data_IF_234642634683
#
_entry.id   IF_234642634683
#
_cell.length_a   1.000
_cell.length_b   1.000
_cell.length_c   1.000
_cell.angle_alpha   90.00
_cell.angle_beta   90.00
_cell.angle_gamma   90.00
#
_symmetry.space_group_name_H-M   'P 1'
#
loop_
_entity.id
_entity.type
_entity.pdbx_description
1 polymer ?
#
# COMPACT_ATOMS: atom_id res chain seq x y z
N UNK A 1 53.20 10.70 -11.93
CA UNK A 1 51.95 12.05 -12.58
C UNK A 1 51.61 11.22 -13.81
N UNK A 2 50.63 10.59 -14.01
CA UNK A 2 49.86 10.37 -14.95
C UNK A 2 49.25 11.46 -15.43
N UNK A 3 48.86 12.22 -16.43
CA UNK A 3 48.17 13.13 -16.77
C UNK A 3 47.04 13.37 -16.67
N UNK A 4 46.11 13.90 -15.59
CA UNK A 4 44.57 14.05 -15.64
C UNK A 4 44.22 14.37 -17.33
N UNK A 5 43.86 13.75 -17.81
CA UNK A 5 43.20 14.16 -19.07
C UNK A 5 42.08 15.60 -18.84
N UNK A 6 42.38 16.52 -19.46
CA UNK A 6 41.72 17.59 -19.64
C UNK A 6 40.32 17.14 -20.07
N UNK A 7 39.75 16.19 -20.04
CA UNK A 7 38.16 15.55 -20.51
C UNK A 7 37.28 15.27 -19.54
N UNK A 8 37.37 16.04 -17.97
CA UNK A 8 36.91 15.53 -16.87
C UNK A 8 35.21 16.09 -16.87
N UNK A 9 34.43 16.38 -17.44
CA UNK A 9 33.20 16.95 -17.86
C UNK A 9 32.55 16.76 -19.20
N UNK A 10 31.35 16.43 -19.26
CA UNK A 10 30.73 15.74 -20.49
C UNK A 10 29.22 16.06 -20.33
N UNK A 11 28.67 16.64 -21.23
CA UNK A 11 27.36 17.38 -20.97
C UNK A 11 26.51 16.88 -22.46
N UNK A 12 25.73 16.60 -23.30
CA UNK A 12 24.86 16.60 -24.14
C UNK A 12 23.68 16.91 -23.88
N UNK A 13 23.32 18.26 -24.20
CA UNK A 13 21.61 18.85 -23.74
C UNK A 13 20.87 18.53 -24.68
N UNK A 14 21.08 18.28 -25.55
CA UNK A 14 20.04 17.18 -26.17
C UNK A 14 19.26 15.80 -25.73
N UNK A 15 20.04 15.07 -25.24
CA UNK A 15 19.66 13.89 -24.11
C UNK A 15 19.45 14.10 -23.26
N UNK A 16 19.82 15.17 -22.42
CA UNK A 16 18.97 15.53 -20.92
C UNK A 16 17.22 16.23 -21.37
N UNK A 17 17.49 17.12 -22.52
CA UNK A 17 16.13 17.33 -22.61
C UNK A 17 15.02 16.05 -23.30
N UNK A 18 15.50 15.23 -23.91
CA UNK A 18 14.78 14.17 -24.36
C UNK A 18 14.25 13.46 -22.59
N UNK A 19 15.58 12.92 -21.90
CA UNK A 19 15.12 12.43 -20.65
C UNK A 19 13.83 13.36 -19.75
N UNK A 20 14.50 14.65 -20.00
CA UNK A 20 13.05 15.72 -19.10
C UNK A 20 12.01 14.99 -19.46
N UNK A 21 11.29 15.42 -20.63
CA UNK A 21 10.52 14.59 -21.51
C UNK A 21 9.92 13.22 -21.46
N UNK A 22 10.94 12.44 -20.73
CA UNK A 22 10.40 10.97 -20.24
C UNK A 22 9.92 11.40 -18.94
N UNK A 23 10.59 12.31 -18.06
CA UNK A 23 10.02 12.43 -16.80
C UNK A 23 8.56 12.87 -17.01
N UNK A 24 8.56 13.90 -17.56
CA UNK A 24 6.77 14.52 -17.27
C UNK A 24 6.40 13.70 -17.71
N UNK A 25 5.66 13.01 -18.72
CA UNK A 25 5.06 11.59 -19.07
C UNK A 25 4.74 10.58 -17.67
N UNK A 26 5.66 10.73 -17.32
CA UNK A 26 5.36 9.59 -16.02
C UNK A 26 5.01 10.66 -14.73
N UNK A 27 5.39 11.99 -14.52
CA UNK A 27 4.68 12.74 -13.66
C UNK A 27 3.00 12.71 -14.41
N UNK A 28 2.75 12.65 -15.25
CA UNK A 28 1.16 12.67 -16.25
C UNK A 28 0.67 11.47 -16.19
N UNK A 29 1.53 10.24 -15.93
CA UNK A 29 1.18 8.90 -15.62
C UNK A 29 0.31 8.83 -13.95
N UNK A 30 1.43 9.38 -13.47
CA UNK A 30 1.05 9.51 -11.53
C UNK A 30 0.02 10.68 -11.11
N UNK A 31 -0.36 11.90 -11.87
CA UNK A 31 -1.52 12.68 -12.11
C UNK A 31 -2.74 11.68 -11.93
N UNK A 32 -2.85 10.83 -13.41
CA UNK A 32 -4.09 10.05 -13.80
C UNK A 32 -4.23 8.98 -12.70
N UNK A 33 -2.91 8.16 -12.26
CA UNK A 33 -3.48 7.27 -10.64
C UNK A 33 -3.63 8.14 -9.40
N UNK A 34 -3.40 9.28 -9.27
CA UNK A 34 -3.74 10.45 -8.33
C UNK A 34 -5.42 10.28 -8.12
N UNK A 35 -5.49 10.67 -9.31
CA UNK A 35 -6.98 11.25 -9.54
C UNK A 35 -8.11 9.83 -9.91
N UNK A 36 -7.65 9.11 -10.18
CA UNK A 36 -8.35 7.49 -10.42
C UNK A 36 -8.49 6.97 -8.26
N UNK A 37 -7.33 7.21 -7.65
CA UNK A 37 -7.51 6.82 -6.36
C UNK A 37 -8.36 7.87 -5.43
N UNK A 38 -8.56 9.38 -6.24
CA UNK A 38 -9.46 10.05 -4.72
C UNK A 38 -10.95 9.19 -5.62
N UNK A 39 -11.05 9.42 -6.91
CA UNK A 39 -12.07 8.90 -6.62
C UNK A 39 -12.96 7.28 -5.83
N UNK A 40 -11.69 6.98 -5.26
CA UNK A 40 -12.21 6.11 -4.29
C UNK A 40 -12.64 6.50 -2.63
N UNK A 41 -14.14 6.28 -2.36
CA UNK A 41 -14.64 6.52 -1.56
C UNK A 41 -14.84 5.91 -0.36
N UNK A 42 -13.86 6.02 1.28
CA UNK A 42 -14.07 4.92 2.28
C UNK A 42 -15.67 4.67 2.60
N UNK A 43 -15.88 3.45 2.67
CA UNK A 43 -17.12 2.72 2.75
C UNK A 43 -17.42 2.69 4.56
N UNK A 44 -18.59 3.63 5.40
CA UNK A 44 -18.71 3.03 6.60
C UNK A 44 -20.05 2.12 6.90
N UNK A 45 -19.74 1.50 7.87
CA UNK A 45 -20.58 0.73 8.27
C UNK A 45 -20.85 1.29 9.76
N UNK A 46 -22.83 1.53 10.21
CA UNK A 46 -23.16 2.07 10.86
C UNK A 46 -23.23 0.89 12.23
N UNK A 47 -22.66 -0.49 11.73
CA UNK A 47 -22.77 -1.35 12.81
C UNK A 47 -21.87 -2.87 12.85
N UNK A 48 -20.61 -2.08 12.12
CA UNK A 48 -19.67 -3.37 11.83
C UNK A 48 -18.00 -2.94 12.87
N UNK A 49 -18.08 -3.08 14.04
CA UNK A 49 -16.71 -2.43 14.93
C UNK A 49 -15.91 -3.31 14.20
N UNK A 50 -15.50 -3.98 14.06
CA UNK A 50 -14.40 -5.11 13.34
C UNK A 50 -14.31 -4.36 11.92
N UNK A 51 -15.36 -4.23 10.53
CA UNK A 51 -15.31 -3.62 9.92
C UNK A 51 -14.78 -1.94 9.87
N UNK A 52 -15.06 -1.67 10.72
CA UNK A 52 -14.81 -0.26 11.03
C UNK A 52 -13.56 0.53 11.24
N UNK A 53 -12.67 -0.25 12.24
CA UNK A 53 -11.76 -0.75 12.56
C UNK A 53 -11.00 -0.95 10.96
N UNK A 54 -11.22 -1.58 10.43
CA UNK A 54 -10.34 -2.10 9.48
C UNK A 54 -10.16 -0.95 8.30
N UNK A 55 -11.54 -0.38 8.03
CA UNK A 55 -11.74 0.70 6.81
C UNK A 55 -11.14 1.95 7.49
N UNK A 56 -10.95 2.17 9.23
CA UNK A 56 -10.44 3.61 9.60
C UNK A 56 -8.90 3.53 9.51
N UNK A 57 -7.90 2.12 9.29
CA UNK A 57 -6.78 1.81 9.01
C UNK A 57 -6.57 2.39 7.69
N UNK A 58 -7.85 1.51 7.06
CA UNK A 58 -7.63 2.33 5.88
C UNK A 58 -7.99 3.38 4.92
N UNK A 59 -8.72 4.09 5.19
CA UNK A 59 -8.77 5.27 5.12
C UNK A 59 -7.35 6.42 5.43
N UNK A 60 -6.28 6.20 6.50
CA UNK A 60 -5.46 6.56 6.96
C UNK A 60 -4.23 6.56 6.02
N UNK A 61 -4.29 5.44 5.60
CA UNK A 61 -3.14 4.69 4.70
C UNK A 61 -3.60 4.94 3.62
N UNK A 62 -4.90 4.91 3.12
CA UNK A 62 -5.32 5.74 1.58
C UNK A 62 -4.84 7.18 1.55
N UNK A 63 -4.74 7.98 2.50
CA UNK A 63 -4.40 9.34 2.50
C UNK A 63 -3.40 9.72 2.22
N UNK A 64 -2.51 8.77 2.64
CA UNK A 64 -0.98 8.80 3.10
C UNK A 64 -0.52 8.40 2.15
N UNK A 65 -1.16 7.13 0.86
CA UNK A 65 -0.91 7.04 -0.27
C UNK A 65 -1.02 8.35 -1.52
N UNK A 66 -2.07 8.73 -1.13
CA UNK A 66 -2.39 10.00 -2.03
C UNK A 66 -1.53 11.18 -1.57
N UNK A 67 -0.98 11.55 -0.76
CA UNK A 67 -0.27 12.60 -0.35
C UNK A 67 1.16 11.83 -0.54
N UNK A 68 1.86 11.09 -0.85
CA UNK A 68 2.96 10.56 -1.16
C UNK A 68 3.32 10.61 -3.15
N UNK A 69 1.66 10.30 -3.61
CA UNK A 69 1.75 10.72 -4.86
C UNK A 69 1.92 11.85 -5.01
N UNK A 70 0.97 12.84 -4.82
CA UNK A 70 1.00 14.00 -4.90
C UNK A 70 2.59 15.01 -5.13
N UNK A 71 3.33 14.16 -3.78
CA UNK A 71 4.81 14.64 -3.45
C UNK A 71 5.69 14.18 -4.71
N UNK A 72 5.39 13.26 -4.82
CA UNK A 72 6.56 12.36 -5.99
C UNK A 72 6.05 12.80 -7.61
N UNK A 73 4.86 13.50 -7.95
CA UNK A 73 4.49 14.09 -9.07
C UNK A 73 5.02 15.66 -8.92
N UNK A 74 5.74 16.03 -7.99
CA UNK A 74 6.08 17.60 -7.85
C UNK A 74 7.81 17.13 -7.96
N UNK A 75 8.20 15.93 -7.31
CA UNK A 75 9.37 15.62 -7.41
C UNK A 75 9.69 15.23 -8.91
N UNK A 76 9.33 14.48 -9.85
CA UNK A 76 9.70 14.47 -11.47
C UNK A 76 9.51 15.51 -11.96
N UNK A 77 8.18 16.20 -11.75
CA UNK A 77 8.33 17.43 -12.16
C UNK A 77 9.21 18.37 -11.96
N UNK A 78 9.91 18.61 -10.78
CA UNK A 78 10.99 19.14 -10.60
C UNK A 78 12.28 18.61 -11.17
N UNK A 79 12.62 17.35 -11.26
CA UNK A 79 13.83 16.65 -12.00
C UNK A 79 13.51 16.98 -13.45
N UNK A 80 12.53 16.91 -14.22
CA UNK A 80 12.30 17.11 -15.32
C UNK A 80 12.48 18.73 -15.86
N UNK A 81 12.51 19.69 -14.33
CA UNK A 81 12.15 21.17 -14.69
C UNK A 81 14.15 21.75 -14.57
N UNK A 82 15.17 20.92 -14.02
CA UNK A 82 16.06 20.86 -13.49
C UNK A 82 17.13 20.56 -14.58
N UNK A 83 16.57 19.12 -15.03
CA UNK A 83 17.45 18.79 -16.39
C UNK A 83 17.54 19.10 -17.50
N UNK A 84 15.99 20.27 -17.84
CA UNK A 84 16.14 21.06 -18.96
C UNK A 84 16.79 22.59 -18.47
N UNK A 85 16.99 22.94 -17.69
CA UNK A 85 17.93 24.42 -16.97
C UNK A 85 19.49 23.33 -17.02
N UNK A 86 19.67 22.41 -16.81
CA UNK A 86 21.43 21.73 -16.85
C UNK A 86 21.53 21.93 -18.31
N UNK A 87 20.24 21.76 -19.34
CA UNK A 87 20.80 21.56 -21.18
C UNK A 87 20.93 23.00 -21.27
N UNK A 88 20.25 23.52 -20.86
CA UNK A 88 19.86 24.92 -21.25
C UNK A 88 21.08 25.92 -21.61
N UNK A 89 22.00 25.91 -19.81
CA UNK A 89 23.38 26.19 -19.44
C UNK A 89 24.15 25.36 -19.95
N UNK A 90 23.93 24.25 -20.50
CA UNK A 90 25.04 23.35 -21.29
C UNK A 90 25.37 23.78 -22.71
N UNK A 91 24.30 24.36 -23.05
CA UNK A 91 24.37 24.86 -24.24
C UNK A 91 25.32 26.01 -24.58
N UNK A 92 25.52 26.82 -23.61
CA UNK A 92 26.07 28.35 -23.25
C UNK A 92 27.79 28.45 -22.66
N UNK A 93 27.84 27.03 -22.01
CA UNK A 93 28.88 26.68 -20.88
C UNK A 93 29.97 26.50 -22.03
N UNK A 94 31.51 27.14 -21.77
CA UNK A 94 32.76 26.92 -22.46
C UNK A 94 32.94 25.69 -21.62
N UNK A 95 32.66 24.52 -22.60
CA UNK A 95 33.08 22.93 -21.69
C UNK A 95 34.24 23.35 -21.40
N UNK A 96 35.77 23.46 -21.88
CA UNK A 96 36.95 23.62 -21.41
C UNK A 96 36.86 24.52 -20.04
N UNK A 97 36.33 25.60 -19.63
CA UNK A 97 36.30 26.00 -18.74
C UNK A 97 35.32 25.19 -17.64
N UNK A 98 34.34 24.86 -17.75
CA UNK A 98 33.62 23.81 -17.03
C UNK A 98 34.53 22.66 -16.44
N UNK A 99 35.18 21.96 -17.46
CA UNK A 99 35.80 21.16 -17.12
C UNK A 99 37.26 21.44 -15.67
N UNK A 100 37.99 22.62 -16.25
CA UNK A 100 38.98 23.45 -15.62
C UNK A 100 38.13 23.43 -13.79
N UNK A 101 36.98 24.26 -14.15
CA UNK A 101 36.24 24.52 -12.40
C UNK A 101 35.77 23.28 -11.99
N UNK A 102 35.20 22.54 -12.60
CA UNK A 102 35.64 20.74 -12.07
C UNK A 102 36.36 20.35 -11.75
N UNK A 103 37.55 20.31 -11.65
CA UNK A 103 38.48 19.74 -11.70
C UNK A 103 39.40 20.44 -10.61
N UNK A 104 39.59 21.50 -10.27
CA UNK A 104 39.94 22.68 -9.48
C UNK A 104 39.23 23.03 -8.44
N UNK A 105 37.91 23.29 -8.38
CA UNK A 105 36.84 23.88 -7.60
C UNK A 105 35.53 22.87 -6.97
N UNK A 106 35.81 21.66 -7.06
CA UNK A 106 34.67 20.57 -7.06
C UNK A 106 33.56 20.94 -5.97
N UNK A 107 33.90 21.97 -5.67
CA UNK A 107 33.13 22.38 -3.80
C UNK A 107 32.48 23.14 -4.51
N UNK A 108 32.45 24.39 -5.55
CA UNK A 108 31.68 25.40 -5.64
C UNK A 108 30.39 25.12 -6.46
N UNK A 109 30.27 24.40 -6.88
CA UNK A 109 28.81 23.48 -7.13
C UNK A 109 28.13 22.89 -6.39
N UNK A 110 28.58 22.61 -5.32
CA UNK A 110 28.06 21.65 -4.41
C UNK A 110 28.18 22.23 -3.09
N UNK A 111 27.17 23.38 -2.71
CA UNK A 111 26.77 24.13 -1.68
C UNK A 111 25.42 23.60 -1.27
N UNK A 112 24.69 22.32 -2.07
CA UNK A 112 23.85 21.62 -2.06
C UNK A 112 23.77 20.64 -0.72
N UNK A 113 23.99 20.73 0.46
CA UNK A 113 23.93 19.89 1.33
C UNK A 113 22.50 19.39 2.32
N UNK A 114 21.27 18.71 1.37
CA UNK A 114 20.23 18.59 1.95
C UNK A 114 20.00 18.15 3.30
N UNK A 115 20.92 18.13 4.12
CA UNK A 115 20.79 17.19 5.46
C UNK A 115 21.58 18.10 6.36
N UNK A 116 22.10 18.95 5.85
CA UNK A 116 22.43 20.08 7.11
C UNK A 116 23.68 19.76 8.05
N UNK A 117 24.04 18.35 8.06
CA UNK A 117 25.62 18.03 8.64
C UNK A 117 25.76 17.08 8.54
N UNK A 118 25.50 16.14 6.90
CA UNK A 118 26.70 14.69 6.68
C UNK A 118 27.48 15.05 5.83
N UNK A 119 28.75 15.12 5.54
CA UNK A 119 29.76 14.73 4.51
C UNK A 119 29.24 13.51 3.86
N UNK A 120 28.18 13.96 2.66
CA UNK A 120 28.22 13.26 1.73
C UNK A 120 29.08 13.03 1.07
N UNK A 121 29.62 12.12 0.91
CA UNK A 121 31.38 11.56 0.62
C UNK A 121 32.16 12.74 -0.51
N UNK A 122 33.00 13.39 -0.12
CA UNK A 122 33.80 13.80 -1.43
C UNK A 122 34.31 12.17 -2.20
N UNK A 123 33.34 12.13 -2.52
CA UNK A 123 33.39 10.63 -3.55
C UNK A 123 34.15 11.57 -5.23
N UNK A 124 35.71 11.13 -5.10
CA UNK A 124 35.93 11.91 -6.52
C UNK A 124 35.04 10.48 -7.21
N UNK A 125 34.21 11.19 -7.72
CA UNK A 125 33.17 10.17 -8.68
C UNK A 125 34.43 9.70 -9.68
N UNK A 126 34.97 8.51 -9.91
CA UNK A 126 35.87 8.06 -11.16
C UNK A 126 34.97 8.76 -12.61
N UNK A 127 35.10 9.35 -13.09
CA UNK A 127 34.20 10.01 -15.05
C UNK A 127 34.55 8.54 -15.16
N UNK A 128 33.05 8.20 -16.24
CA UNK A 128 32.99 7.30 -16.87
C UNK A 128 34.17 6.98 -18.13
N UNK A 129 34.77 6.15 -18.80
CA UNK A 129 35.58 6.29 -19.99
C UNK A 129 34.74 7.52 -21.06
N UNK A 130 35.98 7.73 -21.99
CA UNK A 130 35.27 8.48 -23.50
C UNK A 130 34.05 7.24 -24.20
N UNK A 131 34.43 5.83 -23.76
CA UNK A 131 33.67 4.96 -24.36
C UNK A 131 32.35 4.90 -23.86
N UNK A 132 32.09 5.53 -22.85
CA UNK A 132 30.82 5.20 -22.27
C UNK A 132 29.67 6.61 -22.59
N UNK A 133 30.54 7.57 -23.03
CA UNK A 133 29.54 8.52 -23.94
C UNK A 133 29.29 8.70 -24.85
N UNK A 134 27.91 9.11 -24.89
CA UNK A 134 27.60 8.98 -26.27
C UNK A 134 27.28 10.53 -27.19
N UNK A 135 27.60 10.65 -28.50
CA UNK A 135 27.55 11.52 -29.47
C UNK A 135 25.87 12.09 -29.70
N UNK A 136 25.30 10.80 -30.24
CA UNK A 136 23.94 11.13 -30.48
C UNK A 136 22.56 10.57 -29.20
N UNK A 137 21.70 11.37 -29.81
CA UNK A 137 20.39 11.09 -28.96
C UNK A 137 19.65 9.50 -29.16
N UNK A 138 20.60 8.70 -28.69
CA UNK A 138 19.83 6.93 -29.41
C UNK A 138 19.55 6.53 -28.16
N UNK A 139 19.52 7.13 -26.90
CA UNK A 139 18.95 6.75 -25.32
C UNK A 139 17.04 5.98 -25.73
N UNK A 140 17.02 4.38 -25.21
CA UNK A 140 15.65 4.52 -25.19
C UNK A 140 14.91 5.08 -24.56
N UNK A 141 14.03 5.79 -24.71
CA UNK A 141 13.52 6.99 -23.89
C UNK A 141 11.64 5.59 -23.62
N UNK A 142 11.80 5.47 -22.03
CA UNK A 142 11.06 4.48 -21.60
C UNK A 142 9.75 5.19 -21.14
N UNK A 143 8.19 5.23 -21.83
CA UNK A 143 7.22 5.66 -21.74
C UNK A 143 6.11 4.66 -20.70
N UNK A 144 5.33 5.56 -20.06
CA UNK A 144 4.42 4.95 -19.77
C UNK A 144 3.35 4.56 -20.32
N UNK A 145 2.86 3.16 -20.27
CA UNK A 145 2.07 3.13 -21.18
C UNK A 145 0.68 3.13 -21.38
N UNK A 146 0.49 3.92 -22.60
CA UNK A 146 -0.95 4.42 -22.80
C UNK A 146 -2.16 4.22 -22.98
N UNK A 147 -1.67 2.62 -23.58
CA UNK A 147 -2.93 1.73 -23.80
C UNK A 147 -4.25 1.39 -22.79
N UNK A 148 -4.10 2.20 -21.67
CA UNK A 148 -5.34 2.66 -20.52
C UNK A 148 -4.84 2.82 -19.23
N UNK A 149 -3.45 3.74 -19.21
CA UNK A 149 -3.45 5.04 -17.83
C UNK A 149 -3.55 4.02 -16.65
N UNK A 150 -3.44 4.44 -15.73
CA UNK A 150 -3.51 3.80 -14.71
C UNK A 150 -4.61 3.21 -14.01
N UNK A 151 -5.62 3.56 -14.78
CA UNK A 151 -6.92 3.03 -14.55
C UNK A 151 -6.66 1.47 -15.19
N UNK A 152 -6.07 0.77 -16.34
CA UNK A 152 -5.50 -0.55 -15.86
C UNK A 152 -5.38 -1.25 -15.08
N UNK A 153 -4.29 -0.57 -13.99
CA UNK A 153 -4.26 -1.38 -13.11
C UNK A 153 -5.24 -1.31 -11.56
N UNK A 154 -5.70 -0.28 -11.90
CA UNK A 154 -6.67 0.31 -10.57
C UNK A 154 -7.96 -0.71 -10.80
N UNK A 155 -8.20 -0.70 -11.80
CA UNK A 155 -9.48 -1.50 -12.48
C UNK A 155 -9.44 -3.66 -12.24
N UNK A 156 -10.24 -3.64 -10.85
CA UNK A 156 -10.57 -4.84 -10.32
C UNK A 156 -11.31 -6.00 -11.30
N UNK A 157 -11.93 -4.99 -12.07
CA UNK A 157 -13.07 -5.55 -12.87
C UNK A 157 -14.62 -5.76 -12.20
N UNK A 158 -15.58 -5.20 -12.77
CA UNK A 158 -17.10 -5.40 -12.37
C UNK A 158 -17.39 -6.86 -11.79
N UNK A 159 -17.94 -6.81 -10.54
CA UNK A 159 -18.39 -7.48 -9.53
C UNK A 159 -17.41 -8.60 -8.80
N UNK A 160 -16.01 -8.46 -8.80
CA UNK A 160 -14.82 -9.36 -8.58
C UNK A 160 -14.92 -9.73 -7.49
N UNK A 161 -16.15 -9.32 -6.35
CA UNK A 161 -16.05 -9.41 -5.21
C UNK A 161 -17.27 -9.42 -4.69
N UNK A 162 -18.26 -9.28 -5.46
CA UNK A 162 -19.65 -9.30 -4.94
C UNK A 162 -20.15 -10.66 -3.95
N UNK A 163 -19.14 -11.89 -4.13
CA UNK A 163 -19.76 -13.11 -3.18
C UNK A 163 -18.62 -12.81 -2.20
N UNK A 164 -17.70 -11.41 -1.46
CA UNK A 164 -16.72 -11.97 -0.21
C UNK A 164 -17.71 -11.54 0.55
N UNK A 165 -19.20 -10.77 0.86
CA UNK A 165 -19.48 -10.24 1.34
C UNK A 165 -20.93 -11.62 1.95
N UNK A 166 -20.98 -12.28 1.23
CA UNK A 166 -22.00 -13.34 1.02
C UNK A 166 -21.88 -14.03 2.66
N UNK A 167 -20.44 -14.41 2.93
CA UNK A 167 -20.56 -15.14 4.51
C UNK A 167 -21.28 -14.17 5.61
N UNK A 168 -21.68 -12.91 5.55
CA UNK A 168 -22.36 -12.24 6.49
C UNK A 168 -23.64 -12.42 6.18
N UNK A 169 -24.21 -13.11 5.16
CA UNK A 169 -25.64 -13.08 4.80
C UNK A 169 -25.91 -14.64 5.71
N UNK A 170 -25.17 -15.36 5.15
CA UNK A 170 -24.93 -17.29 5.92
C UNK A 170 -25.05 -16.65 7.28
N UNK A 171 -24.73 -16.01 8.28
CA UNK A 171 -24.21 -15.87 9.69
C UNK A 171 -26.26 -15.46 9.63
N UNK A 172 -27.00 -14.54 8.98
CA UNK A 172 -28.48 -14.33 9.24
C UNK A 172 -29.21 -14.76 7.93
N UNK A 173 -29.52 -16.23 8.49
CA UNK A 173 -30.39 -16.51 7.12
C UNK A 173 -31.57 -15.59 7.22
N UNK A 174 -32.64 -15.79 6.29
CA UNK A 174 -33.69 -14.62 7.03
C UNK A 174 -34.46 -15.31 6.67
N UNK A 175 -34.78 -16.43 5.81
CA UNK A 175 -36.00 -17.26 6.32
C UNK A 175 -35.76 -18.34 7.46
N UNK A 176 -37.04 -18.27 7.96
CA UNK A 176 -37.49 -19.58 8.98
C UNK A 176 -37.97 -18.97 10.04
N UNK A 177 -39.22 -19.13 10.00
CA UNK A 177 -39.94 -18.44 11.28
C UNK A 177 -39.91 -19.22 12.91
N UNK A 178 -38.79 -18.92 13.66
CA UNK A 178 -37.61 -18.39 13.61
C UNK A 178 -36.40 -18.84 14.29
N UNK A 179 -35.60 -19.68 14.23
CA UNK A 179 -34.72 -20.12 15.27
C UNK A 179 -33.74 -19.21 15.90
N UNK A 180 -33.61 -18.24 15.11
CA UNK A 180 -33.01 -16.96 16.13
C UNK A 180 -33.79 -16.24 17.25
N UNK A 181 -35.33 -16.22 17.25
CA UNK A 181 -36.09 -16.19 18.46
C UNK A 181 -35.60 -17.06 19.55
N UNK A 182 -35.74 -18.33 19.01
CA UNK A 182 -35.05 -19.58 19.84
C UNK A 182 -33.85 -19.41 20.81
N UNK A 183 -33.09 -18.98 19.72
CA UNK A 183 -31.79 -18.83 20.43
C UNK A 183 -31.19 -17.54 20.89
N UNK A 184 -32.55 -16.56 20.55
CA UNK A 184 -32.59 -15.41 21.48
C UNK A 184 -32.99 -15.58 22.60
N UNK A 185 -34.10 -16.29 22.95
CA UNK A 185 -34.73 -16.91 24.30
C UNK A 185 -33.94 -17.84 24.78
N UNK A 186 -33.09 -18.80 24.56
CA UNK A 186 -32.18 -19.26 25.13
C UNK A 186 -30.98 -18.86 25.57
N UNK A 187 -30.26 -18.15 25.02
CA UNK A 187 -29.10 -16.55 25.19
C UNK A 187 -29.84 -15.87 25.90
N UNK A 188 -31.27 -15.33 26.02
CA UNK A 188 -31.41 -14.29 27.44
C UNK A 188 -31.77 -15.26 28.51
N UNK A 189 -32.06 -16.16 28.20
CA UNK A 189 -32.06 -17.74 30.09
C UNK A 189 -30.75 -18.10 30.27
N UNK A 190 -29.16 -17.86 29.57
CA UNK A 190 -28.06 -17.97 30.10
C UNK A 190 -27.33 -16.98 30.06
N UNK A 191 -28.46 -15.45 29.86
CA UNK A 191 -27.60 -14.42 30.62
C UNK A 191 -26.86 -13.81 29.29
N UNK A 192 -26.74 -14.55 27.98
CA UNK A 192 -26.05 -14.05 26.60
C UNK A 192 -27.24 -13.33 25.91
N UNK A 193 -27.64 -12.46 25.96
CA UNK A 193 -28.29 -11.45 24.95
C UNK A 193 -27.25 -10.87 23.89
N UNK A 194 -26.21 -10.19 24.86
CA UNK A 194 -25.09 -9.36 24.28
C UNK A 194 -24.69 -10.69 23.13
N UNK A 195 -24.85 -11.46 22.88
CA UNK A 195 -23.66 -12.42 21.96
C UNK A 195 -24.25 -11.99 20.84
N UNK A 196 -25.65 -11.99 20.46
CA UNK A 196 -26.10 -12.15 18.83
C UNK A 196 -25.89 -10.50 18.37
N UNK A 197 -25.85 -9.52 19.73
CA UNK A 197 -25.09 -8.26 18.74
C UNK A 197 -23.86 -8.26 18.82
N UNK A 198 -23.12 -9.11 19.58
CA UNK A 198 -21.86 -8.83 19.90
C UNK A 198 -21.23 -9.60 18.04
N UNK A 199 -22.05 -10.67 17.84
CA UNK A 199 -21.54 -11.56 16.77
C UNK A 199 -21.84 -10.55 15.28
N UNK A 200 -22.84 -10.17 15.52
CA UNK A 200 -23.27 -9.22 14.18
C UNK A 200 -22.85 -8.06 13.59
N UNK A 201 -22.72 -7.33 15.26
CA UNK A 201 -21.73 -6.16 15.24
C UNK A 201 -20.47 -6.19 14.66
N UNK A 202 -20.24 -7.58 15.43
CA UNK A 202 -18.60 -8.29 15.02
C UNK A 202 -18.66 -8.35 13.47
N UNK A 203 -19.30 -9.15 12.85
CA UNK A 203 -18.62 -9.54 11.24
C UNK A 203 -19.66 -8.94 10.10
N UNK A 204 -20.88 -8.16 10.51
CA UNK A 204 -21.40 -7.05 9.73
C UNK A 204 -20.17 -6.47 8.60
N UNK A 205 -20.41 -6.00 7.40
CA UNK A 205 -20.20 -5.15 6.31
C UNK A 205 -19.71 -5.53 5.20
N UNK A 206 -18.78 -4.48 4.30
CA UNK A 206 -18.98 -4.91 3.00
C UNK A 206 -17.39 -4.98 2.50
N UNK A 207 -17.35 -6.59 2.71
CA UNK A 207 -15.79 -7.23 2.66
C UNK A 207 -15.53 -6.90 1.15
N UNK A 208 -16.35 -7.10 0.36
CA UNK A 208 -15.73 -6.89 -1.29
C UNK A 208 -15.43 -5.86 -1.50
N UNK A 209 -16.32 -4.25 -1.00
CA UNK A 209 -15.65 -3.15 -0.94
C UNK A 209 -13.84 -3.05 -0.58
N UNK A 210 -14.07 -4.32 0.73
CA UNK A 210 -12.44 -4.08 1.16
C UNK A 210 -11.47 -4.44 0.51
N UNK A 211 -12.08 -5.94 -0.27
CA UNK A 211 -10.83 -6.60 -1.26
C UNK A 211 -11.08 -5.89 -2.51
N UNK A 212 -11.68 -5.02 -3.12
CA UNK A 212 -11.47 -4.26 -4.31
C UNK A 212 -10.45 -3.27 -3.70
N UNK A 213 -11.00 -2.75 -2.77
CA UNK A 213 -9.34 -1.63 -2.02
C UNK A 213 -8.23 -2.49 -2.44
N UNK A 214 -7.66 -3.77 -1.79
CA UNK A 214 -6.73 -4.17 -2.05
C UNK A 214 -6.40 -4.23 -2.86
N UNK A 215 -7.47 -4.86 -3.74
CA UNK A 215 -6.74 -4.96 -5.68
C UNK A 215 -6.53 -3.84 -6.05
N UNK A 216 -6.67 -2.78 -5.51
CA UNK A 216 -6.58 -1.48 -6.58
C UNK A 216 -5.24 -1.03 -5.42
N UNK A 217 -4.80 -1.50 -4.44
CA UNK A 217 -3.44 -0.97 -4.08
C UNK A 217 -2.20 -1.73 -4.62
N UNK A 218 -2.77 -3.57 -4.92
CA UNK A 218 -1.54 -4.38 -6.01
C UNK A 218 -1.93 -3.80 -7.15
N UNK A 219 -2.52 -3.20 -7.66
CA UNK A 219 -2.70 -1.93 -9.01
C UNK A 219 -1.85 -1.03 -8.86
N UNK A 220 -1.79 -0.16 -7.84
CA UNK A 220 -0.79 0.59 -7.77
C UNK A 220 0.80 0.12 -7.28
N UNK A 221 1.24 -0.95 -6.38
CA UNK A 221 2.19 -1.29 -6.69
C UNK A 221 2.93 -1.71 -8.17
N UNK A 222 1.83 -2.47 -8.73
CA UNK A 222 1.91 -3.17 -10.30
C UNK A 222 2.84 -1.54 -11.36
N UNK A 223 1.67 -0.37 -11.08
CA UNK A 223 2.33 1.16 -11.81
C UNK A 223 3.52 1.84 -10.85
N UNK A 224 3.48 1.69 -9.39
CA UNK A 224 4.70 1.97 -9.57
C UNK A 224 6.15 0.94 -9.64
N UNK A 225 6.36 -0.43 -9.77
CA UNK A 225 7.26 -1.11 -10.50
C UNK A 225 7.30 -0.70 -11.86
N UNK A 226 6.51 0.04 -12.39
CA UNK A 226 6.63 -0.23 -14.12
C UNK A 226 7.63 1.17 -14.05
N UNK A 227 6.86 2.25 -13.52
CA UNK A 227 7.15 3.19 -12.77
C UNK A 227 8.85 3.43 -12.74
N UNK A 228 9.45 2.70 -11.66
CA UNK A 228 10.56 2.39 -11.62
C UNK A 228 11.47 1.87 -12.06
N UNK A 229 10.92 1.07 -12.52
CA UNK A 229 11.80 0.45 -14.19
C UNK A 229 12.11 1.50 -15.09
N UNK A 230 11.00 1.75 -15.90
CA UNK A 230 11.32 2.91 -16.60
C UNK A 230 12.20 3.96 -16.17
N UNK A 231 11.79 4.69 -15.12
CA UNK A 231 12.69 5.69 -14.31
C UNK A 231 14.33 5.52 -14.15
N UNK A 232 14.78 4.06 -13.78
CA UNK A 232 15.48 3.92 -13.89
C UNK A 232 16.53 3.30 -14.91
N UNK A 233 16.21 3.51 -16.29
CA UNK A 233 16.48 3.25 -17.05
C UNK A 233 16.67 4.81 -17.93
N UNK A 234 15.76 5.52 -17.54
CA UNK A 234 15.85 7.58 -17.79
C UNK A 234 17.14 7.72 -17.07
N UNK A 235 16.77 7.40 -15.92
CA UNK A 235 18.22 7.99 -14.73
C UNK A 235 19.79 7.26 -15.79
N UNK A 236 19.40 6.05 -15.91
CA UNK A 236 20.57 5.63 -16.46
C UNK A 236 20.94 6.28 -17.77
N UNK A 237 20.09 6.42 -18.34
CA UNK A 237 20.55 7.65 -19.91
C UNK A 237 20.94 8.70 -19.67
N UNK A 238 20.49 9.54 -18.40
CA UNK A 238 20.74 10.58 -18.12
C UNK A 238 22.13 10.74 -17.81
N UNK A 239 22.97 9.86 -17.18
CA UNK A 239 23.94 9.35 -16.24
C UNK A 239 24.96 8.98 -17.60
N UNK A 240 24.59 8.92 -18.91
CA UNK A 240 25.42 8.65 -19.78
C UNK A 240 25.80 10.26 -20.64
N UNK A 241 24.23 10.89 -20.86
CA UNK A 241 24.49 12.17 -21.45
C UNK A 241 24.99 13.62 -20.29
N UNK A 242 24.99 13.23 -18.99
CA UNK A 242 25.79 14.17 -18.10
C UNK A 242 26.65 13.61 -16.65
N UNK A 243 28.12 13.92 -17.28
CA UNK A 243 29.23 13.34 -16.02
C UNK A 243 29.87 14.68 -16.06
N UNK A 244 30.44 14.42 -14.32
CA UNK A 244 31.14 15.22 -13.92
C UNK A 244 30.06 15.72 -11.94
N UNK A 245 31.31 16.81 -11.57
CA UNK A 245 30.69 16.13 -10.27
C UNK A 245 28.98 16.42 -10.08
N UNK A 246 28.89 17.88 -10.48
CA UNK A 246 26.75 17.90 -10.68
C UNK A 246 26.50 16.59 -10.89
N UNK A 247 26.63 15.94 -12.03
CA UNK A 247 26.19 14.85 -12.11
C UNK A 247 26.09 13.85 -11.22
N UNK A 248 26.92 13.57 -10.23
CA UNK A 248 27.24 12.61 -9.48
C UNK A 248 26.14 13.05 -8.12
N UNK A 249 26.19 14.57 -8.13
CA UNK A 249 25.65 14.86 -7.05
C UNK A 249 23.50 14.46 -7.36
N UNK A 250 23.56 14.58 -8.67
CA UNK A 250 22.24 14.28 -9.05
C UNK A 250 22.26 12.70 -9.25
N UNK A 251 23.09 12.07 -9.22
CA UNK A 251 22.95 10.67 -9.10
C UNK A 251 22.46 10.33 -7.85
N UNK A 252 23.00 10.87 -7.01
CA UNK A 252 22.98 10.06 -5.34
C UNK A 252 21.10 10.84 -5.15
N UNK A 253 20.83 11.91 -5.45
CA UNK A 253 19.45 12.10 -5.71
C UNK A 253 18.05 11.37 -6.62
N UNK A 254 18.84 10.83 -7.70
CA UNK A 254 18.12 10.23 -8.31
C UNK A 254 17.79 8.68 -7.43
N UNK A 255 19.32 8.12 -6.61
CA UNK A 255 18.95 7.24 -5.88
C UNK A 255 18.16 7.26 -4.98
N UNK A 256 17.65 7.95 -4.50
CA UNK A 256 16.77 8.38 -3.51
C UNK A 256 15.87 8.33 -3.68
N UNK A 257 15.03 8.88 -4.91
CA UNK A 257 13.48 9.12 -5.61
C UNK A 257 13.63 7.71 -6.09
N UNK A 258 14.54 6.41 -6.75
CA UNK A 258 14.12 5.37 -7.25
C UNK A 258 13.94 4.41 -5.68
N UNK A 259 14.46 4.56 -4.88
CA UNK A 259 14.23 3.83 -3.20
C UNK A 259 13.05 3.96 -2.96
N UNK A 260 12.88 5.50 -3.02
CA UNK A 260 11.28 5.68 -2.65
C UNK A 260 10.16 5.41 -3.30
N UNK A 261 10.33 5.56 -4.71
CA UNK A 261 8.85 4.44 -5.29
C UNK A 261 8.90 3.19 -5.51
N UNK A 262 10.05 2.89 -5.50
CA UNK A 262 10.42 0.93 -4.90
C UNK A 262 9.65 1.13 -3.45
N UNK A 263 9.99 1.36 -2.45
CA UNK A 263 9.53 1.42 -1.08
C UNK A 263 8.01 1.26 -1.07
N UNK A 264 7.73 2.48 -1.81
CA UNK A 264 5.85 2.31 -1.93
C UNK A 264 5.48 1.32 -2.82
N UNK A 265 5.88 1.02 -3.85
CA UNK A 265 5.93 -0.57 -4.30
C UNK A 265 5.59 -1.92 -3.66
N UNK A 266 6.64 -1.84 -2.86
CA UNK A 266 6.95 -2.65 -1.86
C UNK A 266 5.54 -2.82 -0.94
N UNK A 267 5.32 -1.43 -0.53
CA UNK A 267 4.66 -1.31 0.84
C UNK A 267 2.84 -1.73 0.65
N UNK A 268 2.78 -1.26 -0.79
CA UNK A 268 1.41 -0.89 -0.89
C UNK A 268 1.20 -2.49 -1.76
N UNK A 269 2.26 -3.52 -1.87
CA UNK A 269 1.70 -5.12 -2.31
C UNK A 269 1.85 -5.15 -0.74
N UNK A 270 2.38 -5.15 0.13
CA UNK A 270 2.42 -5.61 1.32
C UNK A 270 0.89 -5.49 2.52
N UNK A 271 0.28 -4.32 2.15
CA UNK A 271 -1.04 -3.41 2.73
C UNK A 271 -1.51 -3.99 1.86
N UNK A 272 -1.62 -4.52 0.38
CA UNK A 272 -3.20 -5.01 0.21
C UNK A 272 -3.02 -7.12 0.45
N UNK A 273 -1.78 -7.49 0.52
CA UNK A 273 -1.64 -8.69 1.03
C UNK A 273 -2.45 -8.99 2.46
N UNK A 274 -1.87 -8.01 3.14
CA UNK A 274 -2.43 -8.34 4.79
C UNK A 274 -4.10 -7.88 5.16
N UNK A 275 -4.15 -6.85 4.08
CA UNK A 275 -5.78 -6.68 3.53
C UNK A 275 -6.62 -8.16 3.49
N UNK A 276 -6.33 -9.17 2.59
CA UNK A 276 -6.62 -9.92 1.64
C UNK A 276 -6.48 -11.31 3.13
N UNK A 277 -5.27 -11.21 3.95
CA UNK A 277 -5.44 -12.18 5.11
C UNK A 277 -6.21 -11.66 5.76
N UNK A 278 -6.57 -10.38 5.93
CA UNK A 278 -7.95 -9.84 7.49
C UNK A 278 -8.93 -10.38 6.68
N UNK A 279 -9.51 -10.19 5.87
CA UNK A 279 -10.60 -10.85 5.13
C UNK A 279 -11.10 -12.11 5.19
N UNK A 280 -9.91 -13.28 4.47
CA UNK A 280 -9.92 -14.40 5.03
C UNK A 280 -9.97 -14.86 6.31
N UNK A 281 -9.18 -14.42 7.45
CA UNK A 281 -9.34 -14.46 8.60
C UNK A 281 -10.92 -14.09 9.21
N UNK A 282 -11.29 -13.33 8.31
CA UNK A 282 -12.72 -12.71 9.15
C UNK A 282 -13.72 -13.71 8.57
N UNK A 283 -13.68 -14.49 7.49
CA UNK A 283 -14.76 -15.27 6.81
C UNK A 283 -14.12 -16.41 7.72
N UNK A 284 -13.19 -16.92 7.73
CA UNK A 284 -12.89 -18.35 8.60
C UNK A 284 -13.65 -17.85 9.97
N UNK A 285 -13.34 -17.32 10.57
CA UNK A 285 -13.82 -17.24 12.09
C UNK A 285 -15.64 -17.10 11.77
N UNK A 286 -16.37 -16.18 10.77
CA UNK A 286 -17.44 -16.43 10.25
C UNK A 286 -17.89 -17.86 9.92
N UNK A 287 -17.80 -18.34 9.52
CA UNK A 287 -17.80 -19.59 9.00
C UNK A 287 -17.89 -20.77 10.43
N UNK A 288 -16.61 -21.01 11.37
CA UNK A 288 -16.76 -21.24 12.21
C UNK A 288 -18.10 -21.25 13.15
N UNK A 289 -18.09 -19.63 13.91
CA UNK A 289 -19.30 -18.90 14.04
C UNK A 289 -20.39 -19.86 13.30
N UNK A 290 -20.74 -20.00 12.47
CA UNK A 290 -21.61 -20.39 11.85
C UNK A 290 -21.99 -21.79 12.38
N UNK A 291 -20.88 -22.36 11.78
CA UNK A 291 -20.98 -24.34 12.30
C UNK A 291 -21.10 -24.27 13.50
N UNK A 292 -20.64 -23.57 14.77
CA UNK A 292 -21.24 -23.54 16.16
C UNK A 292 -22.77 -23.22 16.43
N UNK A 293 -23.13 -22.52 15.88
CA UNK A 293 -24.45 -21.68 15.41
C UNK A 293 -25.44 -22.93 15.35
N UNK A 294 -25.32 -23.51 13.97
CA UNK A 294 -25.70 -24.82 13.67
C UNK A 294 -25.72 -26.33 14.51
N UNK A 295 -24.41 -26.16 15.02
CA UNK A 295 -24.48 -27.43 15.90
C UNK A 295 -24.99 -26.87 17.53
N UNK A 296 -25.39 -26.22 17.97
CA UNK A 296 -25.54 -25.49 18.79
C UNK A 296 -27.46 -25.44 18.35
N UNK A 297 -27.94 -25.19 17.34
CA UNK A 297 -29.30 -25.08 17.00
C UNK A 297 -29.75 -26.89 16.61
N UNK A 298 -28.75 -27.77 16.70
CA UNK A 298 -29.20 -29.15 16.29
C UNK A 298 -28.92 -29.70 17.81
N UNK A 299 -28.39 -29.06 18.93
CA UNK A 299 -28.11 -29.14 20.12
C UNK A 299 -29.66 -29.01 21.30
N UNK A 300 -30.32 -28.22 20.59
CA UNK A 300 -30.97 -27.28 21.20
C UNK A 300 -32.27 -27.70 21.04
N UNK A 301 -32.57 -28.27 19.71
CA UNK A 301 -33.44 -29.09 19.12
C UNK A 301 -33.68 -30.29 19.85
N UNK A 302 -32.90 -31.05 20.04
CA UNK A 302 -32.20 -32.46 20.74
C UNK A 302 -33.14 -31.87 22.12
N UNK A 303 -32.11 -31.08 22.56
CA UNK A 303 -32.21 -30.41 24.36
C UNK A 303 -34.42 -30.33 24.39
N UNK A 304 -35.22 -29.16 23.33
CA UNK A 304 -36.26 -29.06 23.66
C UNK A 304 -36.87 -29.77 23.10
N UNK A 305 -36.68 -30.97 22.33
CA UNK A 305 -37.99 -32.17 22.26
C UNK A 305 -37.67 -33.33 23.62
N UNK A 306 -36.48 -33.22 24.40
CA UNK A 306 -36.02 -34.07 25.33
C UNK A 306 -37.10 -33.19 26.81
N UNK A 307 -37.19 -31.89 26.80
CA UNK A 307 -37.98 -31.01 27.69
C UNK A 307 -39.30 -31.53 27.58
N UNK A 308 -39.26 -31.15 26.03
CA UNK A 308 -40.96 -31.41 26.18
C UNK A 308 -41.87 -33.04 26.21
N UNK A 309 -40.77 -33.81 26.22
CA UNK A 309 -40.86 -35.10 26.90
C UNK A 309 -41.07 -35.13 28.42
N UNK A 310 -40.44 -34.23 29.11
CA UNK A 310 -41.74 -34.38 30.58
C UNK A 310 -40.07 -33.36 31.78
N UNK A 311 -40.08 -32.35 32.24
CA UNK A 311 -39.50 -32.18 33.16
C UNK A 311 -39.66 -30.64 33.60
N UNK A 312 -39.59 -30.36 34.90
CA UNK A 312 -39.97 -28.93 35.78
C UNK A 312 -37.91 -28.66 35.79
N UNK A 313 -37.91 -27.67 35.91
CA UNK A 313 -36.40 -27.13 36.03
C UNK A 313 -35.45 -27.13 35.41
N UNK A 314 -34.99 -27.24 34.13
CA UNK A 314 -34.27 -27.59 33.42
C UNK A 314 -32.44 -27.20 33.74
N UNK A 315 -32.12 -26.16 34.61
CA UNK A 315 -30.83 -26.13 34.37
C UNK A 315 -29.48 -27.10 35.08
N UNK A 316 -29.85 -27.37 36.47
CA UNK A 316 -29.36 -28.15 37.09
C UNK A 316 -29.19 -29.47 36.87
N UNK A 317 -30.53 -29.74 36.84
CA UNK A 317 -30.71 -31.74 36.43
C UNK A 317 -30.40 -31.89 35.60
N UNK A 318 -31.17 -31.35 34.31
CA UNK A 318 -30.22 -31.50 32.67
C UNK A 318 -28.66 -31.65 32.76
N UNK A 319 -28.18 -30.66 33.79
CA UNK A 319 -26.33 -30.77 33.46
C UNK A 319 -25.86 -32.21 34.14
N UNK A 320 -26.61 -32.48 35.21
CA UNK A 320 -26.50 -33.53 36.48
C UNK A 320 -26.56 -34.92 35.66
N UNK A 321 -27.99 -35.31 34.80
CA UNK A 321 -27.97 -36.85 34.31
C UNK A 321 -28.71 -37.11 32.90
N UNK A 322 -28.67 -36.04 32.38
CA UNK A 322 -29.68 -36.75 30.87
C UNK A 322 -28.79 -35.93 29.84
N UNK A 323 -29.17 -36.51 28.46
CA UNK A 323 -28.54 -36.40 27.26
C UNK A 323 -28.65 -34.70 27.00
N UNK A 324 -29.20 -33.62 27.63
CA UNK A 324 -29.18 -32.21 27.39
C UNK A 324 -28.17 -31.85 27.71
N UNK A 325 -27.44 -32.74 29.34
CA UNK A 325 -26.23 -31.93 29.63
C UNK A 325 -25.09 -32.42 29.28
N UNK A 326 -25.29 -33.19 27.93
CA UNK A 326 -23.68 -33.49 27.26
C UNK A 326 -24.03 -32.45 26.27
N UNK A 327 -24.92 -32.22 25.48
CA UNK A 327 -25.60 -31.09 24.66
C UNK A 327 -24.91 -29.84 25.22
N UNK A 328 -24.83 -29.56 26.18
CA UNK A 328 -24.44 -28.41 26.75
C UNK A 328 -23.26 -28.70 26.69
N UNK A 329 -22.20 -29.61 27.46
CA UNK A 329 -21.01 -29.52 27.50
C UNK A 329 -20.50 -29.09 25.96
N UNK A 330 -21.27 -29.44 25.03
CA UNK A 330 -20.51 -29.79 23.29
C UNK A 330 -21.04 -28.37 23.34
N UNK A 331 -21.91 -27.20 23.66
CA UNK A 331 -21.72 -25.88 23.46
C UNK A 331 -20.96 -25.23 24.13
N UNK A 332 -20.44 -25.63 25.38
CA UNK A 332 -19.44 -25.24 26.02
C UNK A 332 -17.96 -25.18 24.81
N UNK A 333 -17.55 -26.53 24.78
CA UNK A 333 -16.55 -26.64 23.79
C UNK A 333 -16.50 -25.87 22.75
N UNK A 334 -18.10 -25.58 21.79
CA UNK A 334 -17.92 -25.05 20.57
C UNK A 334 -17.99 -23.55 21.10
N UNK A 335 -18.19 -23.06 22.14
CA UNK A 335 -18.05 -22.14 22.66
C UNK A 335 -16.05 -21.66 22.78
N UNK A 336 -15.78 -22.42 23.44
CA UNK A 336 -14.42 -22.06 23.90
C UNK A 336 -13.35 -21.69 22.29
N UNK A 337 -13.56 -22.63 21.37
CA UNK A 337 -13.52 -22.31 19.68
C UNK A 337 -13.84 -21.43 19.35
N UNK A 338 -14.91 -20.48 19.53
CA UNK A 338 -15.01 -19.36 18.89
C UNK A 338 -13.89 -18.32 19.48
N UNK A 339 -14.24 -18.24 21.02
CA UNK A 339 -12.62 -17.55 21.87
C UNK A 339 -11.66 -17.61 21.61
N UNK A 340 -11.52 -18.82 20.86
CA UNK A 340 -9.55 -18.95 19.74
C UNK A 340 -9.38 -17.95 18.75
N UNK A 341 -10.77 -18.74 18.43
CA UNK A 341 -10.53 -17.99 16.75
C UNK A 341 -10.82 -16.28 17.09
N UNK A 342 -11.61 -15.56 18.21
CA UNK A 342 -11.63 -14.36 17.95
C UNK A 342 -10.56 -13.93 18.59
N UNK A 343 -9.65 -14.36 19.55
CA UNK A 343 -8.29 -14.47 19.92
C UNK A 343 -7.01 -14.54 18.10
N UNK A 344 -7.32 -15.33 17.37
CA UNK A 344 -6.86 -15.00 16.44
C UNK A 344 -6.87 -13.69 15.78
N UNK A 345 -8.42 -13.42 15.72
CA UNK A 345 -8.77 -12.43 14.74
C UNK A 345 -7.62 -10.85 15.91
N UNK A 346 -7.86 -11.13 16.57
CA UNK A 346 -7.09 -9.82 17.57
C UNK A 346 -5.35 -9.89 16.95
N UNK A 347 -4.34 -11.17 16.74
CA UNK A 347 -3.39 -11.17 16.54
C UNK A 347 -3.48 -10.52 15.08
N UNK A 348 -4.24 -10.61 14.22
CA UNK A 348 -4.36 -10.45 12.98
C UNK A 348 -4.89 -8.80 12.83
N UNK A 349 -5.35 -8.48 13.48
CA UNK A 349 -5.18 -6.97 14.19
C UNK A 349 -3.93 -6.74 13.86
N UNK A 350 -3.12 -6.79 14.49
CA UNK A 350 -1.74 -6.77 15.06
C UNK A 350 -0.99 -6.58 13.20
N UNK A 351 -1.57 -7.47 12.88
CA UNK A 351 -0.87 -7.81 11.54
C UNK A 351 -1.31 -6.38 10.25
N UNK A 352 -2.52 -5.74 10.85
CA UNK A 352 -2.94 -4.58 10.24
C UNK A 352 -2.09 -2.99 10.44
N UNK A 353 -0.93 -3.23 11.31
CA UNK A 353 0.23 -2.49 11.72
C UNK A 353 1.23 -2.03 10.64
N UNK A 354 0.94 -3.03 9.72
CA UNK A 354 1.50 -2.95 8.26
C UNK A 354 1.26 -1.68 7.73
N UNK A 355 0.37 -1.67 7.43
CA UNK A 355 -0.54 -0.38 6.75
C UNK A 355 0.15 1.17 7.34
N UNK A 356 -0.17 1.23 8.98
CA UNK A 356 0.65 2.17 9.52
C UNK A 356 2.38 2.05 9.16
N UNK A 357 3.08 1.16 8.69
CA UNK A 357 4.54 1.28 8.89
C UNK A 357 4.08 1.48 7.55
N UNK A 358 3.39 1.22 6.59
CA UNK A 358 3.14 2.19 5.14
C UNK A 358 3.35 3.93 4.87
N UNK A 359 2.19 4.22 5.97
CA UNK A 359 1.93 5.54 6.09
C UNK A 359 3.18 6.42 6.84
N UNK A 360 3.55 5.84 7.32
CA UNK A 360 4.93 6.24 8.28
C UNK A 360 6.10 6.13 7.02
N UNK A 361 6.33 5.42 6.87
CA UNK A 361 7.27 5.38 5.36
C UNK A 361 7.07 6.47 4.30
N UNK A 362 5.68 6.20 4.17
CA UNK A 362 5.66 7.33 3.27
C UNK A 362 5.67 9.04 3.47
N UNK A 363 4.95 8.89 4.62
CA UNK A 363 5.24 10.67 5.57
C UNK A 363 6.76 11.16 5.84
N UNK A 364 7.39 9.77 6.25
CA UNK A 364 8.84 9.97 6.69
C UNK A 364 10.12 10.53 5.07
N UNK A 365 9.75 9.76 3.78
CA UNK A 365 10.09 10.21 2.84
C UNK A 365 9.36 11.51 2.01
N UNK A 366 8.43 11.61 2.15
CA UNK A 366 8.02 13.49 1.34
C UNK A 366 8.67 14.38 2.25
N UNK A 367 9.10 14.04 3.97
CA UNK A 367 9.35 14.80 4.45
C UNK A 367 11.19 15.06 4.23
N UNK A 368 11.52 14.34 3.64
CA UNK A 368 13.02 13.99 3.38
C UNK A 368 13.57 14.20 2.05
N UNK A 369 12.74 13.96 0.98
CA UNK A 369 12.82 14.35 -0.39
C UNK A 369 12.09 15.20 -0.74
N UNK A 370 12.66 16.58 -0.70
CA UNK A 370 12.88 17.62 -1.10
C UNK A 370 12.21 17.69 -2.79
N UNK A 371 11.64 18.80 -2.93
CA UNK A 371 11.56 18.72 -4.30
C UNK A 371 12.13 19.87 -4.89
N UNK A 372 13.19 19.34 -5.92
CA UNK A 372 14.52 19.97 -6.38
C UNK A 372 14.10 21.32 -7.14
N UNK A 373 14.67 22.31 -6.44
CA UNK A 373 14.24 23.73 -6.99
C UNK A 373 16.01 24.31 -7.26
N UNK A 374 16.20 24.37 -8.61
CA UNK A 374 17.17 25.51 -8.33
C UNK A 374 17.37 26.82 -7.49
N UNK A 375 18.03 26.95 -6.54
CA UNK A 375 18.14 27.93 -5.78
C UNK A 375 18.89 28.59 -6.61
N UNK A 376 18.57 29.73 -7.11
CA UNK A 376 19.19 30.51 -8.60
C UNK A 376 20.97 30.30 -7.66
N UNK A 377 21.86 29.87 -8.20
CA UNK A 377 23.03 29.81 -8.85
C UNK A 377 23.22 31.16 -10.22
N UNK A 378 22.88 32.02 -9.83
CA UNK A 378 23.15 33.05 -10.79
C UNK A 378 24.62 33.72 -10.19
#
# INVERSE_FOLDING_TARGET
MTGSNPNDFWLLPAGLEQQAGGFEQWQGALAGMNDELKLIVPYTSDNAEIFNYAIGRFGEMHTGVLKWIAHMQNVIAGVAAELRDVAREGRTIDLAQAARIDKYSPTEYNGFDPYGGGSYGKGSGTLAPESDRWDSVDAPLYLPNTGGGARFYLDAGPGAFDGASDFTKRLLPGDLASPSEWVSVVLEHIGATSFRETVLSGFGGDWGALRAHAARLQGTSKFLGDAHSAMTSNVGAVLVYWQGHSANSASAYFDEMLAGIAGARDGAAKAATAINEYCDAVKDAAEVVAGVIDGFRDSVVIAAITLAAGGKNPFTEVLSKTAAGAAMLNAWRLWSKINDHVQKLQTIKQGLSVIRGLTTSMDDFTSKLHVPVMAETS
#
